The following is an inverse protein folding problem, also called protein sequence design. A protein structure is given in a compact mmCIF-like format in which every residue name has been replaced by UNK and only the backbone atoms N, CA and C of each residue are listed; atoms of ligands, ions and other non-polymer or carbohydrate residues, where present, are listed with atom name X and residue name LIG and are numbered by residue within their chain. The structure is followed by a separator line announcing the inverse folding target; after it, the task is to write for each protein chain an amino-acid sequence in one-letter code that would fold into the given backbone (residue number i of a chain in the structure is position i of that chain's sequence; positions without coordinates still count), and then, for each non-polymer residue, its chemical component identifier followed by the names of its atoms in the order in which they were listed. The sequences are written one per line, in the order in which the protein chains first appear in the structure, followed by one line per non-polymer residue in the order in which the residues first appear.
data_IF_601908898331
#
_entry.id   IF_601908898331
#
_cell.length_a   1.000
_cell.length_b   1.000
_cell.length_c   1.000
_cell.angle_alpha   90.00
_cell.angle_beta   90.00
_cell.angle_gamma   90.00
#
_symmetry.space_group_name_H-M   'P 1'
#
loop_
_entity.id
_entity.type
_entity.pdbx_description
1 polymer ?
#
# COMPACT_ATOMS: atom_id res chain seq x y z
N UNK A 1 3.79 -35.95 -0.34
CA UNK A 1 3.04 -34.62 0.55
C UNK A 1 3.81 -34.05 1.84
N UNK A 2 4.25 -34.87 2.63
CA UNK A 2 4.79 -34.16 3.69
C UNK A 2 6.19 -33.96 3.16
N UNK A 3 6.82 -34.79 2.50
CA UNK A 3 8.26 -34.59 2.37
C UNK A 3 8.46 -33.12 1.15
N UNK A 4 7.92 -32.61 0.64
CA UNK A 4 7.82 -31.18 -0.03
C UNK A 4 7.96 -30.63 0.82
N UNK A 5 6.97 -30.29 1.82
CA UNK A 5 7.03 -29.20 2.68
C UNK A 5 7.85 -28.85 4.03
N UNK A 6 8.48 -30.28 4.06
CA UNK A 6 9.23 -29.86 5.27
C UNK A 6 10.82 -29.99 4.65
N UNK A 7 10.81 -29.03 3.64
CA UNK A 7 12.46 -28.32 3.02
C UNK A 7 13.22 -27.51 4.37
N UNK A 8 14.04 -28.30 4.96
CA UNK A 8 14.39 -28.54 6.38
C UNK A 8 14.95 -26.90 5.81
N UNK A 9 15.28 -26.30 4.95
CA UNK A 9 15.45 -24.56 4.62
C UNK A 9 14.47 -23.93 4.46
N UNK A 10 12.98 -24.18 4.33
CA UNK A 10 12.14 -23.19 4.63
C UNK A 10 11.69 -23.34 5.73
N UNK A 11 11.39 -24.19 6.60
CA UNK A 11 11.87 -24.23 8.63
C UNK A 11 12.45 -23.73 8.63
N UNK A 12 13.64 -24.16 8.43
CA UNK A 12 14.71 -22.93 9.21
C UNK A 12 14.59 -21.58 9.17
N UNK A 13 14.70 -21.32 7.82
CA UNK A 13 14.10 -19.76 7.98
C UNK A 13 13.27 -19.30 8.51
N UNK A 14 11.95 -19.51 8.01
CA UNK A 14 10.13 -19.10 8.85
C UNK A 14 10.43 -19.46 10.28
N UNK A 15 11.55 -20.48 10.89
CA UNK A 15 11.84 -20.33 12.19
C UNK A 15 12.62 -19.22 12.86
N UNK A 16 14.23 -18.84 11.86
CA UNK A 16 15.27 -17.96 11.86
C UNK A 16 14.18 -16.58 11.99
N UNK A 17 12.96 -16.08 11.06
CA UNK A 17 12.20 -14.83 10.60
C UNK A 17 11.48 -14.86 12.05
N UNK A 18 10.26 -15.94 12.83
CA UNK A 18 10.00 -15.75 13.56
C UNK A 18 10.86 -15.36 14.75
N UNK A 19 11.91 -16.03 15.37
CA UNK A 19 12.73 -15.73 16.27
C UNK A 19 13.33 -14.49 16.12
N UNK A 20 13.63 -13.61 14.75
CA UNK A 20 14.16 -12.41 15.18
C UNK A 20 13.00 -11.17 15.22
N UNK A 21 11.94 -11.68 14.71
CA UNK A 21 10.48 -11.15 14.97
C UNK A 21 10.01 -10.83 16.66
N UNK A 22 10.07 -12.18 16.74
CA UNK A 22 9.58 -12.09 18.11
C UNK A 22 10.86 -11.21 19.03
N UNK A 23 12.31 -11.26 18.81
CA UNK A 23 12.94 -10.67 19.54
C UNK A 23 12.67 -9.21 19.39
N UNK A 24 12.62 -8.67 18.50
CA UNK A 24 12.33 -7.11 18.33
C UNK A 24 11.12 -6.84 18.64
N UNK A 25 9.79 -7.60 18.47
CA UNK A 25 8.41 -7.03 18.70
C UNK A 25 7.62 -8.10 19.46
N UNK A 26 8.28 -8.13 20.85
CA UNK A 26 7.59 -9.60 21.79
C UNK A 26 6.35 -9.58 21.31
N UNK A 27 5.91 -8.46 22.76
CA UNK A 27 4.42 -8.81 23.16
C UNK A 27 3.33 -8.49 21.85
N UNK A 28 4.01 -8.01 21.17
CA UNK A 28 2.95 -7.69 19.71
C UNK A 28 3.01 -8.42 18.86
N UNK A 29 3.92 -9.15 18.23
CA UNK A 29 3.52 -10.53 17.93
C UNK A 29 2.97 -11.37 18.45
N UNK A 30 3.15 -11.74 19.87
CA UNK A 30 2.50 -12.87 20.53
C UNK A 30 0.58 -12.56 20.34
N UNK A 31 0.12 -11.48 20.36
CA UNK A 31 -0.90 -11.21 20.53
C UNK A 31 -1.62 -10.87 19.31
N UNK A 32 -0.76 -10.46 18.31
CA UNK A 32 -1.69 -10.58 16.94
C UNK A 32 -1.36 -12.16 16.35
N UNK A 33 -0.55 -12.86 16.59
CA UNK A 33 -0.14 -14.07 15.87
C UNK A 33 -1.56 -14.97 16.56
N UNK A 34 -2.35 -14.76 17.99
CA UNK A 34 -2.94 -15.71 18.26
C UNK A 34 -4.10 -15.10 18.04
N UNK A 35 -4.57 -14.02 17.51
CA UNK A 35 -5.96 -13.67 16.76
C UNK A 35 -5.95 -14.06 15.20
N UNK A 36 -4.81 -14.19 14.59
CA UNK A 36 -4.55 -14.82 12.97
C UNK A 36 -4.97 -16.24 12.84
N UNK A 37 -4.19 -16.84 14.21
CA UNK A 37 -4.65 -18.58 14.24
C UNK A 37 -6.25 -18.41 14.74
N UNK A 38 -6.89 -17.58 15.85
CA UNK A 38 -8.28 -17.85 15.71
C UNK A 38 -8.84 -17.44 13.95
N UNK A 39 -8.66 -16.19 13.92
CA UNK A 39 -9.23 -16.19 12.51
C UNK A 39 -9.07 -17.04 11.58
N UNK A 40 -7.76 -17.77 10.88
CA UNK A 40 -7.64 -19.05 10.34
C UNK A 40 -8.38 -20.29 10.54
N UNK A 41 -8.40 -20.70 12.08
CA UNK A 41 -9.49 -21.83 12.50
C UNK A 41 -10.46 -21.29 12.20
N UNK A 42 -11.25 -20.28 12.72
CA UNK A 42 -12.96 -20.03 12.23
C UNK A 42 -12.78 -19.91 10.80
N UNK A 43 -12.10 -19.22 9.78
CA UNK A 43 -12.51 -19.51 8.57
C UNK A 43 -12.59 -20.77 8.01
N UNK A 44 -11.23 -21.59 8.48
CA UNK A 44 -11.48 -23.12 7.95
C UNK A 44 -12.78 -23.71 8.34
N UNK A 45 -13.03 -23.58 9.54
CA UNK A 45 -14.15 -23.80 10.26
C UNK A 45 -15.58 -24.10 9.19
N UNK A 46 -15.32 -22.65 8.72
CA UNK A 46 -16.33 -22.06 8.15
C UNK A 46 -16.31 -22.79 6.71
N UNK A 47 -15.69 -22.80 5.50
CA UNK A 47 -15.11 -23.41 4.98
C UNK A 47 -15.57 -25.09 4.99
N UNK A 48 -15.77 -25.60 6.22
CA UNK A 48 -15.48 -26.90 6.28
C UNK A 48 -17.13 -27.27 6.80
N UNK A 49 -17.82 -26.54 7.25
CA UNK A 49 -18.95 -26.33 7.89
C UNK A 49 -20.36 -26.49 7.15
N UNK A 50 -19.78 -24.89 6.56
CA UNK A 50 -20.72 -24.37 5.89
C UNK A 50 -20.84 -23.49 4.89
N UNK A 51 -20.83 -24.23 3.75
CA UNK A 51 -20.14 -24.43 2.18
C UNK A 51 -21.31 -23.20 1.68
N UNK A 52 -22.34 -22.79 1.98
CA UNK A 52 -22.68 -22.13 1.30
C UNK A 52 -22.33 -20.47 2.05
N UNK A 53 -22.04 -20.51 3.28
CA UNK A 53 -21.74 -19.47 4.08
C UNK A 53 -20.19 -18.63 3.30
N UNK A 54 -19.33 -20.03 3.43
CA UNK A 54 -18.17 -19.81 3.04
C UNK A 54 -17.38 -18.65 1.57
N UNK A 55 -19.11 -18.64 0.63
CA UNK A 55 -18.75 -17.64 -0.50
C UNK A 55 -18.78 -16.49 -0.04
N UNK A 56 -19.05 -15.96 1.06
CA UNK A 56 -19.21 -14.62 2.00
C UNK A 56 -17.74 -14.72 2.56
N UNK A 57 -17.15 -14.89 3.05
CA UNK A 57 -15.78 -15.12 3.66
C UNK A 57 -15.10 -14.15 2.78
N UNK A 58 -14.29 -13.89 1.71
CA UNK A 58 -13.41 -12.85 1.26
C UNK A 58 -13.88 -11.78 0.99
N UNK A 59 -15.45 -11.25 1.44
CA UNK A 59 -15.78 -10.01 1.54
C UNK A 59 -16.28 -9.70 2.96
N UNK A 60 -16.66 -10.74 3.86
CA UNK A 60 -16.41 -10.50 5.20
C UNK A 60 -14.71 -9.64 5.76
N UNK A 61 -13.52 -10.50 4.90
CA UNK A 61 -12.55 -10.61 5.51
C UNK A 61 -12.11 -9.36 4.79
N UNK A 62 -12.36 -8.73 3.42
CA UNK A 62 -12.56 -7.55 2.77
C UNK A 62 -12.40 -6.52 3.64
N UNK A 63 -13.84 -6.62 4.15
CA UNK A 63 -14.42 -5.24 4.53
C UNK A 63 -14.44 -5.18 6.19
N UNK A 64 -13.22 -6.75 6.96
CA UNK A 64 -13.26 -6.16 8.24
C UNK A 64 -12.14 -5.14 8.69
N UNK A 65 -10.97 -4.94 7.89
CA UNK A 65 -10.07 -4.26 8.17
C UNK A 65 -10.88 -2.46 8.51
N UNK A 66 -12.03 -2.21 7.21
CA UNK A 66 -12.21 -1.14 7.35
C UNK A 66 -12.90 -0.81 8.51
N UNK A 67 -13.99 -2.24 9.09
CA UNK A 67 -14.60 -2.23 10.39
C UNK A 67 -13.69 -1.79 11.50
N UNK A 68 -12.61 -2.21 11.47
CA UNK A 68 -11.46 -2.06 12.33
C UNK A 68 -11.01 -0.64 12.56
N UNK A 69 -10.91 0.19 11.24
CA UNK A 69 -10.01 1.56 11.33
C UNK A 69 -11.39 2.10 11.91
N UNK A 70 -12.83 2.28 11.25
CA UNK A 70 -13.81 2.50 12.11
C UNK A 70 -14.68 2.57 13.42
N UNK A 71 -13.57 1.35 14.37
CA UNK A 71 -13.77 1.21 15.71
C UNK A 71 -12.71 2.15 16.26
N UNK A 72 -11.78 1.97 16.02
CA UNK A 72 -10.33 3.01 16.44
C UNK A 72 -10.60 4.35 16.24
N UNK A 73 -11.39 5.16 15.04
CA UNK A 73 -11.76 6.33 15.00
C UNK A 73 -13.07 6.47 16.08
N UNK A 74 -14.12 5.58 16.34
CA UNK A 74 -15.23 5.95 17.58
C UNK A 74 -14.71 5.74 19.09
N UNK A 75 -13.31 5.15 19.24
CA UNK A 75 -12.50 5.42 20.63
C UNK A 75 -11.86 7.39 20.49
N UNK A 76 -11.51 7.42 19.52
CA UNK A 76 -10.52 8.62 19.47
C UNK A 76 -11.87 9.72 19.60
N UNK A 77 -13.18 9.50 18.71
CA UNK A 77 -14.12 10.34 19.20
C UNK A 77 -14.97 10.58 21.08
N UNK A 78 -14.94 9.56 20.94
CA UNK A 78 -16.27 9.36 22.13
C UNK A 78 -14.82 9.32 23.60
N UNK A 79 -13.79 9.07 23.85
CA UNK A 79 -12.75 9.13 24.56
C UNK A 79 -13.11 7.76 25.50
N UNK A 80 -13.69 6.78 25.15
CA UNK A 80 -13.75 5.28 26.11
C UNK A 80 -12.76 4.78 25.81
N UNK A 81 -11.97 4.49 27.17
CA UNK A 81 -10.79 3.77 27.14
C UNK A 81 -11.40 2.34 27.67
N UNK A 82 -12.29 1.85 27.39
CA UNK A 82 -12.47 0.15 27.46
C UNK A 82 -11.50 -0.47 26.84
N UNK A 83 -10.96 -1.51 27.85
CA UNK A 83 -9.75 -2.21 27.62
C UNK A 83 -10.24 -3.02 26.39
N UNK A 84 -10.84 -3.72 25.71
CA UNK A 84 -11.14 -4.54 24.38
C UNK A 84 -10.18 -2.87 23.38
N UNK A 85 -10.36 -1.98 23.50
CA UNK A 85 -10.04 -0.99 22.12
C UNK A 85 -8.94 -0.20 22.74
N UNK A 86 -8.26 -0.87 23.43
CA UNK A 86 -6.44 -0.61 23.74
C UNK A 86 -5.48 -1.32 22.98
N UNK A 87 -6.43 -2.22 22.54
CA UNK A 87 -5.66 -3.38 21.72
C UNK A 87 -5.75 -3.20 19.98
N UNK A 88 -5.69 -2.03 19.83
CA UNK A 88 -5.67 -1.53 18.30
C UNK A 88 -4.27 -1.69 17.53
N UNK A 89 -3.37 -1.89 18.94
CA UNK A 89 -1.97 -2.63 18.78
C UNK A 89 -2.01 -4.09 17.96
N UNK A 90 -3.12 -5.13 18.67
CA UNK A 90 -3.27 -6.43 17.77
C UNK A 90 -3.51 -6.69 16.53
N UNK A 91 -4.05 -5.46 16.07
CA UNK A 91 -4.66 -5.11 14.68
C UNK A 91 -3.13 -5.26 13.92
N UNK A 92 -2.12 -4.78 13.95
CA UNK A 92 -0.97 -4.71 12.91
C UNK A 92 -0.74 -5.60 12.30
N UNK A 93 -0.45 -5.02 11.08
CA UNK A 93 -0.36 -6.08 10.09
C UNK A 93 -1.46 -6.88 9.23
N UNK A 94 -3.22 -6.72 9.96
CA UNK A 94 -4.48 -7.13 10.11
C UNK A 94 -4.82 -7.07 8.38
N UNK A 95 -5.17 -5.65 7.40
CA UNK A 95 -5.07 -5.61 6.88
C UNK A 95 -4.48 -6.56 5.71
N UNK A 96 -3.32 -6.57 5.37
CA UNK A 96 -2.69 -7.56 4.61
C UNK A 96 -3.19 -9.29 4.98
N UNK A 97 -2.89 -9.40 6.11
CA UNK A 97 -3.48 -10.37 6.34
C UNK A 97 -4.53 -11.14 5.94
N UNK A 98 -5.43 -9.62 6.10
CA UNK A 98 -7.19 -10.55 5.65
C UNK A 98 -7.43 -10.57 4.36
N UNK A 99 -7.10 -9.26 3.68
CA UNK A 99 -6.49 -9.61 2.28
C UNK A 99 -6.23 -10.76 1.57
N UNK A 100 -4.88 -11.06 2.35
CA UNK A 100 -4.06 -12.44 1.91
C UNK A 100 -5.25 -14.08 2.00
N UNK A 101 -6.14 -13.93 3.10
CA UNK A 101 -6.86 -14.56 3.58
C UNK A 101 -8.16 -15.20 2.77
N UNK A 102 -8.81 -13.86 2.63
CA UNK A 102 -9.47 -13.43 1.60
C UNK A 102 -9.38 -13.76 0.05
N UNK A 103 -8.32 -13.54 -0.27
CA UNK A 103 -7.99 -14.19 -1.69
C UNK A 103 -7.77 -16.06 -1.72
N UNK A 104 -7.30 -15.87 -0.94
CA UNK A 104 -7.17 -17.52 -0.66
C UNK A 104 -8.74 -18.45 -0.45
N UNK A 105 -9.43 -17.71 0.81
CA UNK A 105 -10.86 -18.24 0.49
C UNK A 105 -11.59 -17.87 -0.89
N UNK A 106 -11.24 -17.26 -1.39
CA UNK A 106 -11.75 -16.83 -3.13
C UNK A 106 -11.27 -18.14 -4.03
N UNK A 107 -10.01 -18.09 -3.85
CA UNK A 107 -9.89 -19.43 -5.11
C UNK A 107 -9.33 -20.84 -4.52
N UNK A 108 -9.47 -21.28 -3.40
CA UNK A 108 -8.64 -22.37 -2.93
C UNK A 108 -9.42 -23.10 -1.35
N UNK A 109 -9.07 -24.01 -0.87
CA UNK A 109 -9.94 -24.33 0.07
C UNK A 109 -8.42 -24.25 1.09
N UNK A 110 -8.12 -23.60 1.83
CA UNK A 110 -7.05 -23.35 3.67
C UNK A 110 -6.95 -24.80 3.72
N UNK A 111 -5.28 -24.95 3.29
CA UNK A 111 -5.09 -26.02 3.85
C UNK A 111 -3.21 -25.62 4.39
N UNK A 112 -2.85 -26.55 5.14
CA UNK A 112 -1.60 -26.29 5.84
C UNK A 112 -0.71 -25.53 5.35
N UNK A 113 -0.44 -25.43 4.15
CA UNK A 113 0.65 -24.78 2.93
C UNK A 113 0.48 -23.27 3.39
N UNK A 114 -0.84 -23.21 2.90
CA UNK A 114 -1.69 -21.73 3.09
C UNK A 114 -1.29 -21.02 4.02
N UNK A 115 -1.99 -21.97 5.22
CA UNK A 115 -1.91 -21.46 6.34
C UNK A 115 -0.46 -20.93 7.18
N UNK A 116 0.63 -21.92 7.09
CA UNK A 116 1.78 -21.56 7.41
C UNK A 116 2.72 -20.51 5.98
N UNK A 117 2.13 -20.02 5.14
CA UNK A 117 2.81 -19.21 4.23
C UNK A 117 1.86 -17.87 4.89
N UNK A 118 0.89 -17.63 5.13
CA UNK A 118 -0.15 -16.68 5.74
C UNK A 118 1.13 -16.20 7.27
N UNK A 119 1.17 -17.28 7.54
CA UNK A 119 1.94 -16.86 9.03
C UNK A 119 2.94 -16.42 9.09
N UNK A 120 3.69 -15.86 8.00
CA UNK A 120 4.80 -15.69 7.68
C UNK A 120 4.64 -14.22 8.19
N UNK A 121 5.62 -13.62 9.34
CA UNK A 121 5.70 -12.12 10.05
C UNK A 121 5.87 -10.99 8.58
N UNK A 122 6.62 -11.28 8.15
CA UNK A 122 7.25 -10.09 7.10
C UNK A 122 6.18 -10.09 6.65
N UNK A 123 4.94 -10.55 6.22
CA UNK A 123 4.12 -10.43 5.45
C UNK A 123 3.03 -9.10 6.08
N UNK A 124 3.41 -9.19 7.59
CA UNK A 124 2.61 -8.08 8.60
C UNK A 124 2.81 -6.44 8.36
N UNK A 125 4.16 -6.49 7.91
CA UNK A 125 4.76 -4.98 7.79
C UNK A 125 4.37 -4.58 6.90
N UNK A 126 4.04 -5.26 5.37
CA UNK A 126 3.69 -4.53 4.27
C UNK A 126 3.59 -5.64 3.02
N UNK A 127 3.81 -6.87 3.40
CA UNK A 127 3.47 -8.06 2.27
C UNK A 127 2.69 -7.82 1.21
N UNK A 128 3.60 -8.13 -0.07
CA UNK A 128 2.92 -8.38 -1.14
C UNK A 128 1.70 -9.41 -0.70
N UNK A 129 0.26 -9.14 -1.26
CA UNK A 129 -1.17 -10.11 -1.59
C UNK A 129 -0.52 -11.38 -2.41
N UNK A 130 -0.43 -12.25 -2.07
CA UNK A 130 -0.04 -13.62 -2.59
C UNK A 130 -1.29 -14.06 -3.49
N UNK A 131 -1.03 -13.89 -4.57
CA UNK A 131 -1.91 -14.60 -5.84
C UNK A 131 -1.67 -16.08 -6.30
N UNK A 132 -0.14 -16.71 -5.89
CA UNK A 132 -0.18 -18.11 -6.05
C UNK A 132 0.18 -18.48 -5.06
N UNK A 133 0.19 -19.38 -4.55
CA UNK A 133 1.13 -20.50 -3.29
C UNK A 133 1.58 -21.27 -4.40
N UNK A 134 2.51 -21.51 -5.06
CA UNK A 134 3.15 -22.55 -5.86
C UNK A 134 3.75 -23.60 -5.28
N UNK A 135 3.07 -24.54 -5.90
CA UNK A 135 3.50 -26.29 -5.01
C UNK A 135 5.31 -26.19 -4.89
N UNK A 136 6.00 -25.31 -5.54
CA UNK A 136 7.36 -25.74 -5.36
C UNK A 136 8.04 -24.22 -5.51
N UNK A 137 8.72 -24.56 -4.08
CA UNK A 137 9.60 -23.15 -3.59
C UNK A 137 11.19 -23.46 -4.67
N UNK A 138 11.62 -22.14 -5.30
CA UNK A 138 12.38 -22.15 -6.25
C UNK A 138 13.72 -21.81 -5.76
N UNK A 139 14.47 -22.84 -6.39
CA UNK A 139 15.71 -22.82 -5.74
C UNK A 139 16.60 -21.56 -6.16
N UNK A 140 17.39 -20.98 -4.99
CA UNK A 140 17.72 -19.29 -5.25
C UNK A 140 19.20 -19.41 -6.33
N UNK A 141 19.46 -19.59 -7.18
CA UNK A 141 20.81 -19.22 -7.93
C UNK A 141 21.39 -18.23 -7.34
N UNK A 142 22.77 -17.82 -7.45
CA UNK A 142 24.07 -17.13 -7.11
C UNK A 142 23.24 -15.67 -8.22
N UNK A 143 22.63 -16.09 -9.54
CA UNK A 143 22.43 -14.77 -10.35
C UNK A 143 21.36 -14.28 -9.60
N UNK A 144 20.52 -14.93 -9.00
CA UNK A 144 19.04 -14.29 -8.60
C UNK A 144 19.33 -13.61 -7.32
N UNK A 145 20.70 -13.88 -6.30
CA UNK A 145 21.19 -13.33 -4.93
C UNK A 145 21.19 -11.61 -5.23
N UNK A 146 21.96 -11.48 -6.29
CA UNK A 146 21.94 -10.03 -7.17
C UNK A 146 20.67 -9.34 -7.23
N UNK A 147 19.82 -9.96 -8.15
CA UNK A 147 18.30 -9.41 -7.76
C UNK A 147 17.55 -9.24 -6.43
N UNK A 148 17.50 -9.93 -5.53
CA UNK A 148 17.07 -9.88 -4.26
C UNK A 148 17.88 -9.04 -3.57
N UNK A 149 18.81 -8.93 -3.69
CA UNK A 149 19.56 -7.60 -2.54
C UNK A 149 19.40 -6.20 -3.31
N UNK A 150 19.55 -6.32 -4.93
CA UNK A 150 19.08 -5.13 -5.32
C UNK A 150 17.44 -4.77 -4.44
N UNK A 151 16.41 -5.62 -4.79
CA UNK A 151 15.33 -5.06 -3.96
C UNK A 151 15.21 -4.62 -2.64
N UNK A 152 16.09 -5.24 -2.06
CA UNK A 152 15.72 -5.04 -0.27
C UNK A 152 17.09 -3.94 -0.13
N UNK A 153 17.95 -3.51 -1.24
CA UNK A 153 18.51 -2.30 -0.96
C UNK A 153 18.00 -0.87 -1.28
N UNK A 154 17.01 -1.16 -2.57
CA UNK A 154 16.13 -0.26 -2.90
C UNK A 154 14.74 -0.07 -2.16
N UNK A 155 14.50 -1.04 -1.47
CA UNK A 155 13.51 -0.93 -0.45
C UNK A 155 13.76 0.12 0.85
N UNK A 156 14.72 -0.52 1.51
CA UNK A 156 15.57 0.52 2.44
C UNK A 156 16.11 1.73 1.87
N UNK A 157 16.19 1.79 1.02
CA UNK A 157 16.46 3.60 0.16
C UNK A 157 15.26 4.51 0.08
N UNK A 158 14.48 3.69 -0.34
CA UNK A 158 12.90 3.79 -0.81
C UNK A 158 12.36 4.27 0.81
N UNK A 159 12.31 3.86 1.75
CA UNK A 159 11.35 3.34 3.11
C UNK A 159 12.12 4.34 3.94
N UNK A 160 13.57 4.38 4.33
CA UNK A 160 14.11 4.62 4.86
C UNK A 160 15.32 5.71 4.89
N UNK A 161 14.83 6.15 3.59
CA UNK A 161 16.42 7.71 3.38
C UNK A 161 15.53 8.23 2.53
N UNK A 162 14.54 7.71 1.49
CA UNK A 162 13.74 9.06 0.87
C UNK A 162 12.73 9.27 1.17
N UNK A 163 11.88 8.62 1.70
CA UNK A 163 10.30 8.97 2.15
C UNK A 163 10.60 9.86 3.52
N UNK A 164 11.68 10.08 4.42
CA UNK A 164 11.71 10.55 5.93
C UNK A 164 11.88 11.98 5.51
N UNK A 165 12.71 12.20 4.19
CA UNK A 165 13.09 13.26 3.67
C UNK A 165 12.31 14.40 3.71
N UNK A 166 10.91 13.49 3.17
CA UNK A 166 9.99 14.19 2.66
C UNK A 166 8.68 14.58 4.05
N UNK A 167 9.41 13.66 5.14
CA UNK A 167 8.18 14.16 6.44
C UNK A 167 8.63 15.91 7.12
N UNK A 168 9.84 16.96 6.61
CA UNK A 168 9.67 17.80 7.16
C UNK A 168 8.82 18.85 6.54
N UNK A 169 7.90 18.47 5.35
CA UNK A 169 6.36 19.04 4.53
C UNK A 169 5.59 18.53 5.67
N UNK A 170 5.32 17.89 6.38
CA UNK A 170 4.05 17.11 7.42
C UNK A 170 3.67 18.80 8.01
N UNK A 171 3.85 19.65 8.41
CA UNK A 171 3.54 20.90 8.79
C UNK A 171 2.43 21.23 8.12
N UNK A 172 2.66 21.64 6.73
CA UNK A 172 1.71 22.13 5.46
C UNK A 172 0.32 21.08 6.00
N UNK A 173 0.36 20.30 6.01
CA UNK A 173 -0.93 19.72 6.45
C UNK A 173 -2.20 20.43 6.94
N UNK A 174 -1.54 21.64 8.43
CA UNK A 174 -2.41 22.33 8.92
C UNK A 174 -2.54 23.56 8.37
N UNK A 175 -2.46 23.80 7.37
CA UNK A 175 -2.05 25.27 6.53
C UNK A 175 -3.47 24.83 5.65
N UNK A 176 -4.37 26.05 5.42
CA UNK A 176 -5.38 26.50 4.11
C UNK A 176 -4.84 27.49 2.73
N UNK A 177 -3.51 27.92 3.23
CA UNK A 177 -3.40 28.19 1.95
C UNK A 177 -2.83 27.69 0.67
N UNK A 178 -3.32 27.88 -0.35
CA UNK A 178 -3.41 27.20 -1.61
C UNK A 178 -2.71 26.57 -2.13
N UNK A 179 -1.21 27.64 -1.75
CA UNK A 179 0.09 27.12 -2.30
C UNK A 179 0.68 25.62 -1.46
N UNK A 180 0.22 26.18 -0.04
CA UNK A 180 0.71 25.13 0.62
C UNK A 180 -0.15 23.64 0.88
N UNK A 181 -1.47 23.93 0.60
CA UNK A 181 -2.10 22.92 0.13
C UNK A 181 -1.97 21.90 -0.79
N UNK A 182 -1.55 22.66 -2.06
CA UNK A 182 -1.04 21.76 -3.23
C UNK A 182 0.13 21.34 -3.20
N UNK A 183 1.15 21.82 -2.44
CA UNK A 183 2.76 21.38 -2.31
C UNK A 183 2.65 20.38 -1.67
N UNK A 184 1.50 20.46 -0.59
CA UNK A 184 1.45 19.03 0.87
C UNK A 184 0.67 17.58 0.05
N UNK A 185 0.00 18.15 -0.43
CA UNK A 185 -0.39 17.05 -1.48
C UNK A 185 0.58 16.45 -2.45
N UNK A 186 0.71 17.14 -3.18
CA UNK A 186 1.71 16.97 -4.01
C UNK A 186 2.91 15.85 -3.25
N UNK A 187 3.47 16.48 -2.73
CA UNK A 187 4.70 15.51 -1.68
C UNK A 187 4.20 14.49 -1.32
N UNK A 188 3.23 14.70 -0.31
CA UNK A 188 2.46 13.51 0.43
C UNK A 188 2.14 12.48 -0.35
N UNK A 189 1.79 12.29 -2.23
CA UNK A 189 1.31 11.58 -3.07
C UNK A 189 3.24 10.93 -3.12
N UNK A 190 3.89 11.53 -2.96
CA UNK A 190 5.43 10.91 -3.18
C UNK A 190 5.81 10.17 -2.24
N UNK A 191 6.06 10.91 -0.80
CA UNK A 191 5.80 10.20 0.77
C UNK A 191 5.22 9.11 0.67
N UNK A 192 3.86 8.68 0.47
CA UNK A 192 3.69 7.09 0.52
C UNK A 192 3.72 6.28 -0.52
N UNK A 193 4.10 6.81 -1.41
CA UNK A 193 4.65 6.00 -2.67
C UNK A 193 5.73 5.32 -2.16
N UNK A 194 7.12 6.44 -2.06
CA UNK A 194 8.14 6.00 -1.07
C UNK A 194 8.02 5.21 0.00
N UNK A 195 7.37 5.45 1.02
CA UNK A 195 7.18 4.88 1.63
C UNK A 195 6.44 3.37 1.63
N UNK A 196 5.25 2.96 1.11
CA UNK A 196 4.76 1.78 0.84
C UNK A 196 5.32 1.20 -0.55
N UNK A 197 6.02 1.28 -1.52
CA UNK A 197 6.76 0.63 -2.31
C UNK A 197 8.00 0.02 -1.98
N UNK A 198 8.36 0.87 -1.05
CA UNK A 198 10.22 0.94 -0.04
C UNK A 198 9.84 -0.55 0.84
N UNK A 199 8.75 -0.42 1.46
CA UNK A 199 8.62 -1.66 2.15
C UNK A 199 8.21 -2.94 1.68
N UNK A 200 7.16 -2.58 0.86
CA UNK A 200 6.59 -3.52 -0.31
C UNK A 200 8.21 -4.54 -1.35
N UNK A 201 8.93 -3.46 -1.50
CA UNK A 201 10.20 -4.35 -1.92
C UNK A 201 11.31 -4.68 -1.39
N UNK A 202 11.32 -4.30 -0.10
CA UNK A 202 11.86 -5.15 1.41
C UNK A 202 11.25 -6.32 1.58
N UNK A 203 9.66 -6.75 1.52
CA UNK A 203 8.96 -7.74 1.96
C UNK A 203 9.29 -9.03 0.52
N UNK A 204 9.32 -8.22 -0.77
CA UNK A 204 9.31 -9.37 -1.46
C UNK A 204 11.04 -9.45 -2.07
N UNK A 205 11.82 -8.61 -1.29
CA UNK A 205 13.26 -9.11 -1.60
C UNK A 205 13.66 -10.31 -0.81
N UNK A 206 13.04 -10.58 0.61
CA UNK A 206 12.94 -10.98 1.79
C UNK A 206 12.28 -12.65 1.23
N UNK A 207 10.79 -12.49 0.94
CA UNK A 207 10.64 -13.86 0.31
C UNK A 207 10.64 -14.09 -0.74
N UNK A 208 11.69 -13.40 -2.04
CA UNK A 208 12.17 -14.19 -2.93
C UNK A 208 13.32 -14.83 -2.80
N UNK A 209 14.18 -14.19 -1.63
CA UNK A 209 15.26 -15.03 -0.96
C UNK A 209 14.76 -16.75 -0.38
N UNK A 210 13.46 -16.65 0.08
CA UNK A 210 13.17 -17.85 0.30
C UNK A 210 12.51 -18.80 -0.56
N UNK A 211 13.09 -18.37 -1.51
CA UNK A 211 12.56 -18.97 -2.93
C UNK A 211 10.98 -18.56 -3.16
N UNK A 212 10.12 -17.56 -2.58
CA UNK A 212 8.76 -17.56 -2.12
C UNK A 212 8.50 -16.92 -3.37
N UNK A 213 7.55 -17.12 -4.37
CA UNK A 213 6.81 -16.41 -5.61
C UNK A 213 5.75 -15.57 -4.90
N UNK A 214 6.32 -13.85 -5.18
CA UNK A 214 5.52 -12.79 -5.08
C UNK A 214 5.38 -11.77 -6.25
N UNK A 215 4.53 -11.46 -5.82
CA UNK A 215 3.58 -10.12 -7.09
C UNK A 215 4.36 -9.16 -6.61
N UNK A 216 4.76 -8.05 -7.57
CA UNK A 216 5.73 -6.59 -7.74
C UNK A 216 3.78 -6.02 -7.50
N UNK A 217 4.12 -5.25 -5.81
CA UNK A 217 2.64 -4.82 -5.59
C UNK A 217 3.30 -3.36 -6.07
N UNK A 218 4.17 -2.93 -7.02
CA UNK A 218 4.39 -1.18 -7.75
C UNK A 218 5.20 -1.67 -8.91
N UNK A 219 4.38 -0.94 -9.68
CA UNK A 219 5.11 -1.32 -10.99
C UNK A 219 5.60 0.58 -11.71
N UNK A 220 6.11 1.31 -11.13
CA UNK A 220 6.45 2.43 -11.76
C UNK A 220 5.00 3.50 -11.88
N UNK A 221 4.15 3.56 -11.02
CA UNK A 221 2.76 3.78 -11.00
C UNK A 221 2.57 5.44 -11.79
N UNK A 222 4.37 6.52 -11.72
CA UNK A 222 4.15 7.68 -12.24
C UNK A 222 4.63 7.65 -13.63
N UNK A 223 4.81 6.40 -14.45
CA UNK A 223 5.20 6.47 -15.76
C UNK A 223 3.86 5.80 -16.27
N UNK A 224 2.88 6.01 -16.10
CA UNK A 224 2.02 6.13 -16.58
C UNK A 224 1.43 6.98 -16.96
N UNK A 225 0.38 6.98 -18.30
CA UNK A 225 0.31 7.98 -19.06
C UNK A 225 -1.30 8.80 -18.70
N UNK A 226 -1.61 7.32 -18.02
CA UNK A 226 -3.06 8.01 -17.74
C UNK A 226 -3.84 7.31 -16.09
N UNK A 227 -5.19 7.69 -15.85
CA UNK A 227 -5.59 7.51 -14.52
C UNK A 227 -5.91 6.05 -14.44
N UNK A 228 -6.08 5.24 -15.51
CA UNK A 228 -6.61 3.86 -15.70
C UNK A 228 -5.46 2.95 -15.25
N UNK A 229 -3.99 2.89 -16.58
CA UNK A 229 -2.87 3.05 -16.39
C UNK A 229 -2.52 3.00 -14.74
N UNK A 230 -2.04 4.02 -14.29
CA UNK A 230 -1.93 4.37 -12.97
C UNK A 230 -2.33 2.98 -11.34
N UNK A 231 -3.75 2.99 -11.63
CA UNK A 231 -4.56 2.37 -10.97
C UNK A 231 -4.07 0.77 -11.15
N UNK A 232 -3.40 0.75 -12.37
CA UNK A 232 -2.76 -0.87 -13.16
C UNK A 232 -1.27 -0.94 -12.08
N UNK A 233 -0.72 -0.21 -11.52
CA UNK A 233 0.53 0.10 -11.61
C UNK A 233 0.36 0.23 -10.01
N UNK A 234 -0.51 0.87 -9.72
CA UNK A 234 -0.56 0.76 -7.66
C UNK A 234 -0.78 -0.37 -7.05
N UNK A 235 -0.74 -0.71 -6.45
CA UNK A 235 -1.13 -1.65 -5.12
C UNK A 235 -1.59 -2.42 -5.82
N UNK A 236 -0.94 -3.27 -6.56
CA UNK A 236 -1.27 -4.12 -7.94
C UNK A 236 -2.16 -5.51 -6.96
N UNK A 237 -1.78 -6.29 -5.86
CA UNK A 237 -2.06 -6.95 -4.97
C UNK A 237 -3.41 -6.72 -4.88
N UNK A 238 -3.54 -5.52 -4.37
CA UNK A 238 -5.42 -4.85 -4.36
C UNK A 238 -6.35 -4.69 -5.27
N UNK A 239 -5.05 -4.29 -6.02
CA UNK A 239 -6.01 -3.96 -7.41
C UNK A 239 -7.11 -5.07 -8.08
N UNK A 240 -6.08 -6.27 -7.73
CA UNK A 240 -6.10 -7.70 -8.55
C UNK A 240 -7.42 -8.23 -8.07
N UNK A 241 -7.30 -8.35 -6.71
CA UNK A 241 -7.98 -8.42 -5.30
C UNK A 241 -9.50 -7.71 -5.60
N UNK A 242 -9.49 -6.64 -5.95
CA UNK A 242 -11.26 -5.96 -6.04
C UNK A 242 -11.21 -6.36 -7.38
N UNK A 243 -10.57 -6.01 -8.35
CA UNK A 243 -11.33 -6.61 -9.40
C UNK A 243 -11.64 -7.81 -9.51
N UNK A 244 -11.29 -9.29 -8.63
CA UNK A 244 -12.06 -10.30 -8.44
C UNK A 244 -13.21 -10.27 -7.51
N UNK A 245 -13.28 -9.47 -6.72
CA UNK A 245 -14.52 -9.81 -6.28
C UNK A 245 -15.68 -8.61 -5.96
N UNK A 246 -15.03 -7.44 -7.10
CA UNK A 246 -16.44 -6.35 -7.13
C UNK A 246 -16.40 -5.78 -8.40
N UNK A 247 -15.25 -5.93 -9.15
CA UNK A 247 -15.46 -5.61 -10.51
C UNK A 247 -16.09 -6.55 -11.37
N UNK A 248 -15.47 -7.55 -11.75
CA UNK A 248 -16.01 -8.64 -12.28
C UNK A 248 -17.18 -9.41 -12.38
N UNK A 249 -17.68 -9.23 -10.89
CA UNK A 249 -19.24 -9.95 -10.40
C UNK A 249 -20.10 -8.59 -11.26
N UNK A 250 -19.91 -7.78 -10.32
CA UNK A 250 -20.78 -6.53 -10.81
C UNK A 250 -20.73 -5.83 -12.42
N UNK A 251 -19.86 -6.34 -13.22
CA UNK A 251 -19.69 -5.98 -14.08
C UNK A 251 -20.62 -6.71 -15.50
N UNK A 252 -20.75 -8.36 -15.03
CA UNK A 252 -20.90 -9.19 -15.67
C UNK A 252 -22.70 -8.92 -15.47
N UNK A 253 -23.47 -8.18 -14.37
CA UNK A 253 -24.76 -8.11 -14.01
C UNK A 253 -25.42 -6.66 -13.90
N UNK A 254 -24.37 -5.38 -14.35
CA UNK A 254 -24.72 -4.30 -13.90
C UNK A 254 -23.74 -3.55 -15.27
N UNK A 255 -23.22 -4.31 -15.27
CA UNK A 255 -21.78 -2.95 -16.63
C UNK A 255 -20.83 -2.69 -15.29
N UNK A 256 -20.09 -2.22 -16.79
CA UNK A 256 -18.73 -1.53 -16.73
C UNK A 256 -18.77 -0.53 -15.84
N UNK A 257 -19.25 0.81 -15.76
CA UNK A 257 -19.54 1.76 -15.32
C UNK A 257 -20.00 1.76 -13.69
N UNK A 258 -21.30 0.93 -13.52
CA UNK A 258 -21.56 0.27 -12.08
C UNK A 258 -20.30 -0.17 -11.36
N UNK A 259 -19.43 -1.21 -11.74
CA UNK A 259 -18.89 -1.86 -11.79
C UNK A 259 -17.41 -1.18 -10.90
N UNK A 260 -17.10 -0.12 -11.72
CA UNK A 260 -16.81 0.75 -11.88
C UNK A 260 -15.96 1.15 -10.17
N UNK A 261 -17.12 1.87 -10.01
CA UNK A 261 -18.27 2.84 -8.78
C UNK A 261 -17.99 1.60 -7.81
N UNK A 262 -18.68 0.20 -7.99
CA UNK A 262 -18.39 -0.66 -7.00
C UNK A 262 -17.10 -1.11 -6.84
N UNK A 263 -16.05 -1.41 -7.30
CA UNK A 263 -14.73 -1.24 -6.91
C UNK A 263 -13.76 -0.06 -6.32
N UNK A 264 -14.43 1.55 -6.55
CA UNK A 264 -13.36 2.47 -6.26
C UNK A 264 -14.39 2.87 -4.54
N UNK A 265 -15.30 2.55 -4.37
CA UNK A 265 -15.98 2.64 -3.31
C UNK A 265 -16.06 1.14 -1.77
N UNK A 266 -15.65 0.18 -2.44
CA UNK A 266 -15.23 -1.39 -1.43
C UNK A 266 -13.68 -0.83 -1.18
N UNK A 267 -13.08 -0.42 -2.02
CA UNK A 267 -11.26 0.34 -1.84
C UNK A 267 -11.73 1.59 -0.70
N UNK A 268 -13.08 2.24 -0.93
CA UNK A 268 -12.78 3.34 -0.03
C UNK A 268 -12.98 2.88 1.18
N UNK A 269 -14.31 2.45 1.07
CA UNK A 269 -14.76 1.20 2.67
C UNK A 269 -13.54 0.45 3.24
N UNK A 270 -12.65 -0.35 2.39
CA UNK A 270 -11.79 -0.65 3.31
C UNK A 270 -10.50 0.30 3.41
N UNK A 271 -10.13 1.14 3.30
CA UNK A 271 -9.06 2.16 3.80
C UNK A 271 -10.25 2.79 5.02
N UNK A 272 -11.22 3.00 5.09
CA UNK A 272 -12.15 3.45 6.36
C UNK A 272 -13.49 3.98 5.70
N UNK A 273 -14.55 4.09 7.19
CA UNK A 273 -15.62 4.50 7.10
C UNK A 273 -15.94 6.20 6.93
N UNK A 274 -15.19 6.90 6.81
CA UNK A 274 -14.99 8.31 7.05
C UNK A 274 -15.34 9.14 5.37
N UNK A 275 -16.17 9.81 5.85
CA UNK A 275 -16.28 10.91 4.51
C UNK A 275 -15.52 10.80 3.03
N UNK A 276 -14.30 10.99 3.91
CA UNK A 276 -12.91 12.28 3.02
C UNK A 276 -12.99 10.86 2.18
N UNK A 277 -13.20 9.40 2.86
CA UNK A 277 -12.73 8.06 1.81
C UNK A 277 -13.80 8.02 0.69
N UNK A 278 -15.24 7.79 1.22
CA UNK A 278 -16.41 7.69 0.43
C UNK A 278 -16.15 8.92 -0.76
N UNK A 279 -15.66 10.22 -0.21
CA UNK A 279 -15.85 11.06 -1.50
C UNK A 279 -14.38 10.83 -2.05
N UNK A 280 -13.41 10.36 -1.76
CA UNK A 280 -11.85 9.55 -2.46
C UNK A 280 -12.34 8.86 -3.43
N UNK A 281 -13.52 7.58 -3.06
CA UNK A 281 -13.72 6.80 -3.94
C UNK A 281 -14.77 6.79 -5.00
N UNK A 282 -15.79 8.09 -4.83
CA UNK A 282 -16.53 8.72 -5.91
C UNK A 282 -15.82 9.81 -7.01
N UNK A 283 -14.89 10.24 -6.53
CA UNK A 283 -13.34 11.30 -7.02
C UNK A 283 -12.78 10.62 -7.69
N UNK A 284 -12.48 9.27 -7.52
CA UNK A 284 -11.35 8.12 -8.53
C UNK A 284 -12.38 7.78 -9.74
N UNK A 285 -13.97 6.94 -9.12
CA UNK A 285 -14.54 6.84 -10.31
C UNK A 285 -15.47 7.58 -11.25
N UNK A 286 -15.14 8.89 -11.02
CA UNK A 286 -15.59 9.81 -11.66
C UNK A 286 -14.05 9.88 -12.95
N UNK A 287 -13.21 10.37 -12.17
CA UNK A 287 -11.94 10.32 -12.80
C UNK A 287 -11.14 9.20 -13.92
N UNK A 288 -11.78 8.25 -13.84
CA UNK A 288 -11.65 6.85 -14.24
C UNK A 288 -12.31 6.85 -15.59
N UNK A 289 -13.87 7.24 -14.83
CA UNK A 289 -14.70 7.12 -16.17
C UNK A 289 -14.80 8.90 -17.27
N UNK A 290 -13.60 9.74 -16.47
CA UNK A 290 -13.28 10.52 -17.75
C UNK A 290 -12.38 10.15 -18.27
N UNK A 291 -11.34 9.21 -17.68
CA UNK A 291 -10.00 9.15 -18.43
C UNK A 291 -11.01 7.94 -19.90
N UNK A 292 -11.60 7.42 -19.48
CA UNK A 292 -11.95 6.26 -20.35
C UNK A 292 -12.64 7.17 -21.07
N UNK A 293 -13.41 7.79 -21.36
CA UNK A 293 -14.21 8.64 -22.39
C UNK A 293 -13.18 9.39 -23.09
N UNK A 294 -12.00 10.25 -22.73
CA UNK A 294 -11.18 10.60 -23.41
C UNK A 294 -10.36 9.94 -23.82
N UNK A 295 -10.18 8.43 -23.45
CA UNK A 295 -9.30 7.34 -24.39
C UNK A 295 -9.92 7.07 -25.42
N UNK A 296 -11.40 6.49 -25.64
CA UNK A 296 -12.67 5.94 -26.25
C UNK A 296 -12.42 7.15 -27.42
N UNK A 297 -12.71 8.38 -27.31
CA UNK A 297 -12.81 9.37 -28.14
C UNK A 297 -11.62 9.98 -28.68
N UNK A 298 -10.03 9.14 -28.95
CA UNK A 298 -8.79 9.09 -29.33
C UNK A 298 -8.42 10.60 -28.44
N UNK A 299 -8.81 10.94 -27.04
CA UNK A 299 -8.22 12.21 -26.87
C UNK A 299 -7.05 11.75 -25.73
N UNK A 300 -5.88 11.32 -26.07
CA UNK A 300 -5.00 10.54 -25.55
C UNK A 300 -4.32 11.72 -24.66
N UNK A 301 -3.89 13.25 -25.29
CA UNK A 301 -3.24 14.04 -24.63
C UNK A 301 -3.78 14.26 -23.50
N UNK A 302 -5.03 14.52 -23.37
CA UNK A 302 -6.32 15.22 -22.35
C UNK A 302 -5.84 14.26 -21.00
N UNK A 303 -6.27 13.31 -21.69
CA UNK A 303 -5.81 12.24 -20.50
C UNK A 303 -4.79 12.03 -19.67
N UNK A 304 -3.86 12.28 -20.62
CA UNK A 304 -2.17 12.41 -19.76
C UNK A 304 -2.12 13.91 -18.97
N UNK A 305 -2.24 14.98 -19.54
CA UNK A 305 -2.52 15.83 -18.66
C UNK A 305 -3.73 15.94 -17.42
N UNK A 306 -4.74 15.49 -17.54
CA UNK A 306 -5.53 15.31 -16.42
C UNK A 306 -4.73 14.20 -15.15
N UNK A 307 -3.83 13.24 -15.28
CA UNK A 307 -3.75 12.08 -14.81
C UNK A 307 -2.92 12.86 -13.36
N UNK A 308 -2.16 13.83 -13.67
CA UNK A 308 -0.95 13.81 -12.41
C UNK A 308 -1.88 14.96 -11.33
N UNK A 309 -2.53 15.76 -11.72
CA UNK A 309 -3.35 16.74 -11.08
C UNK A 309 -4.56 15.40 -10.65
N UNK A 310 -5.43 14.67 -11.32
CA UNK A 310 -6.53 13.94 -10.36
C UNK A 310 -5.27 12.86 -9.48
N UNK A 311 -4.42 12.44 -9.52
CA UNK A 311 -3.72 11.81 -8.45
C UNK A 311 -3.27 12.31 -7.42
N UNK A 312 -2.96 13.75 -7.64
CA UNK A 312 -2.54 15.07 -6.82
C UNK A 312 -3.86 15.64 -5.64
N UNK A 313 -5.19 15.65 -6.67
CA UNK A 313 -6.38 15.94 -5.71
C UNK A 313 -6.89 14.85 -4.68
N UNK A 314 -6.78 13.93 -5.56
CA UNK A 314 -7.29 12.24 -4.62
C UNK A 314 -6.35 11.92 -3.38
N UNK A 315 -4.87 12.45 -3.35
CA UNK A 315 -4.24 12.27 -2.50
C UNK A 315 -4.87 13.38 -1.02
N UNK A 316 -4.82 14.75 -1.52
CA UNK A 316 -5.44 15.96 -0.74
C UNK A 316 -6.90 15.37 -0.12
N UNK A 317 -7.97 15.20 -1.18
CA UNK A 317 -8.97 13.94 -0.30
C UNK A 317 -8.84 13.10 0.75
N UNK A 318 -7.96 12.14 0.34
CA UNK A 318 -7.50 11.07 1.05
C UNK A 318 -7.22 11.19 2.12
N UNK A 319 -6.00 12.31 2.29
CA UNK A 319 -5.54 13.22 3.57
C UNK A 319 -6.05 13.60 4.64
N UNK A 320 -6.95 14.27 4.33
CA UNK A 320 -7.94 14.82 5.65
C UNK A 320 -9.09 14.52 5.60
N UNK A 321 -8.78 13.69 7.16
CA UNK A 321 -9.99 13.23 7.71
C UNK A 321 -11.51 14.32 8.16
N UNK A 322 -11.34 15.24 8.23
CA UNK A 322 -12.17 16.53 8.95
C UNK A 322 -12.57 16.97 7.38
N UNK A 323 -13.57 16.71 7.29
CA UNK A 323 -14.64 16.98 6.07
C UNK A 323 -14.76 18.26 5.83
N UNK A 324 -14.82 19.15 7.05
CA UNK A 324 -14.80 20.86 7.03
C UNK A 324 -13.60 21.06 6.34
N UNK A 325 -12.41 20.91 7.11
CA UNK A 325 -11.41 21.41 6.71
C UNK A 325 -10.88 20.90 5.61
N UNK A 326 -11.12 19.92 4.76
CA UNK A 326 -11.51 19.32 3.46
C UNK A 326 -11.72 20.35 2.71
N UNK A 327 -13.58 20.50 2.99
CA UNK A 327 -13.96 21.45 1.53
C UNK A 327 -13.41 22.75 1.84
N UNK A 328 -13.03 23.39 3.00
CA UNK A 328 -11.96 24.43 3.06
C UNK A 328 -10.82 24.92 2.53
N UNK A 329 -10.00 23.68 2.24
CA UNK A 329 -8.70 23.67 1.40
C UNK A 329 -9.17 23.36 -0.19
N UNK A 330 -10.29 22.21 -0.31
CA UNK A 330 -10.51 22.38 -1.37
C UNK A 330 -11.30 23.80 -2.15
N UNK A 331 -11.87 24.66 -1.68
CA UNK A 331 -12.02 25.95 -1.89
C UNK A 331 -11.25 26.72 -2.05
N UNK A 332 -10.15 27.08 -1.05
CA UNK A 332 -9.29 27.41 -1.31
C UNK A 332 -8.09 26.81 -2.72
N UNK A 333 -8.24 25.56 -2.89
CA UNK A 333 -7.49 25.63 -4.38
C UNK A 333 -8.11 25.86 -5.25
N UNK A 334 -9.79 26.23 -5.44
CA UNK A 334 -10.48 26.41 -6.54
C UNK A 334 -10.30 28.08 -6.48
N UNK A 335 -10.23 28.72 -5.73
CA UNK A 335 -10.31 29.97 -5.73
C UNK A 335 -8.69 30.79 -6.12
N UNK A 336 -7.78 29.92 -5.67
CA UNK A 336 -6.57 29.92 -5.17
C UNK A 336 -6.75 31.11 -4.12
N UNK A 337 -7.12 30.94 -3.35
CA UNK A 337 -6.63 31.90 -1.60
C UNK A 337 -5.37 31.82 -1.84
N UNK A 338 -4.10 33.09 -1.39
CA UNK A 338 -3.22 32.75 -0.57
C UNK A 338 -3.51 33.50 0.72
N UNK A 339 -4.58 34.29 1.22
CA UNK A 339 -4.38 35.13 2.48
C UNK A 339 -4.15 34.54 3.80
N UNK A 340 -4.38 33.43 3.90
CA UNK A 340 -3.31 32.52 4.98
C UNK A 340 -1.90 32.71 5.03
N UNK A 341 -1.44 33.34 5.56
CA UNK A 341 0.29 32.79 5.58
C UNK A 341 0.49 31.25 5.40
N UNK A 342 1.19 31.81 3.96
CA UNK A 342 2.07 30.22 3.82
C UNK A 342 3.28 29.74 4.63
N UNK A 343 3.30 28.83 5.79
CA UNK A 343 4.37 27.78 5.94
C UNK A 343 5.66 27.79 5.44
N UNK A 344 5.31 27.06 3.59
CA UNK A 344 5.82 26.40 2.94
C UNK A 344 7.16 27.47 2.71
N UNK A 345 7.30 28.92 2.78
CA UNK A 345 7.83 29.94 2.41
C UNK A 345 8.38 30.47 4.32
N UNK A 346 7.68 30.84 5.32
CA UNK A 346 7.49 31.49 5.94
C UNK A 346 8.47 30.03 7.08
N UNK A 347 8.58 29.02 7.14
CA UNK A 347 9.21 27.85 8.00
C UNK A 347 10.00 27.04 7.75
N UNK A 348 9.72 26.33 6.44
CA UNK A 348 10.70 25.52 5.48
C UNK A 348 11.45 25.72 4.88
N UNK A 349 11.65 26.81 4.05
CA UNK A 349 12.25 27.65 3.55
C UNK A 349 12.99 26.77 2.01
N UNK A 350 13.42 27.68 1.39
CA UNK A 350 13.97 27.48 0.33
C UNK A 350 14.63 26.17 -0.26
N UNK A 351 15.66 25.74 0.80
CA UNK A 351 16.64 24.76 0.41
C UNK A 351 16.07 23.26 0.85
N UNK A 352 15.11 22.92 1.72
CA UNK A 352 14.46 22.12 1.69
C UNK A 352 13.70 21.64 0.93
N UNK A 353 12.76 22.91 0.63
CA UNK A 353 12.06 22.41 -0.90
C UNK A 353 12.57 21.84 -2.01
N UNK A 354 14.20 22.53 -2.27
CA UNK A 354 15.04 21.99 -3.27
C UNK A 354 15.34 20.57 -2.91
N UNK A 355 15.47 20.21 -1.61
CA UNK A 355 15.85 18.57 -1.43
C UNK A 355 14.45 18.24 -1.94
N UNK A 356 13.20 18.42 -1.56
CA UNK A 356 12.40 17.33 -1.50
C UNK A 356 11.99 17.17 -3.56
N UNK A 357 12.08 18.25 -3.53
CA UNK A 357 12.08 18.76 -5.66
C UNK A 357 13.12 17.43 -6.17
N UNK A 358 13.84 17.42 -5.77
CA UNK A 358 15.64 16.46 -5.67
C UNK A 358 15.02 15.23 -6.01
N UNK A 359 14.22 14.61 -4.70
CA UNK A 359 13.76 13.44 -3.84
C UNK A 359 12.38 12.82 -5.26
N UNK A 360 11.70 13.99 -5.18
CA UNK A 360 10.90 13.78 -6.09
C UNK A 360 10.94 13.47 -7.62
N UNK A 361 12.35 14.40 -8.36
CA UNK A 361 12.53 14.01 -9.31
C UNK A 361 13.58 12.65 -9.61
N UNK A 362 14.02 11.82 -8.38
CA UNK A 362 14.60 11.03 -8.72
C UNK A 362 13.54 9.93 -8.59
N UNK A 363 12.65 9.64 -8.32
CA UNK A 363 11.04 8.92 -8.46
C UNK A 363 10.66 8.88 -10.28
N UNK A 364 10.22 10.61 -10.54
CA UNK A 364 10.36 11.18 -11.60
C UNK A 364 11.23 10.34 -13.16
N UNK A 365 12.29 10.51 -12.67
CA UNK A 365 13.46 10.72 -13.55
C UNK A 365 13.19 9.47 -14.30
N UNK A 366 13.05 8.27 -13.93
CA UNK A 366 12.68 6.90 -14.48
C UNK A 366 11.35 6.92 -15.70
N UNK A 367 10.28 7.84 -15.32
CA UNK A 367 9.24 8.35 -16.09
C UNK A 367 9.84 9.16 -17.23
N UNK A 368 10.29 9.93 -17.04
CA UNK A 368 10.97 11.28 -17.83
C UNK A 368 12.27 10.12 -18.69
N UNK A 369 12.89 9.93 -18.52
CA UNK A 369 14.16 9.16 -19.20
C UNK A 369 13.50 7.59 -20.21
N UNK A 370 12.34 7.40 -19.65
CA UNK A 370 11.16 6.12 -20.66
C UNK A 370 12.66 4.91 -20.30
N UNK A 371 12.71 4.97 -19.03
CA UNK A 371 13.56 3.39 -18.48
C UNK A 371 12.69 2.55 -18.42
N UNK A 372 13.26 1.51 -19.89
CA UNK A 372 12.21 0.10 -19.52
C UNK A 372 11.54 -0.20 -18.52
N UNK A 373 10.38 -0.79 -18.67
CA UNK A 373 9.46 -1.57 -17.89
C UNK A 373 9.56 -2.52 -16.73
N UNK A 374 10.74 -2.21 -15.74
CA UNK A 374 10.93 -2.80 -14.47
C UNK A 374 11.74 -1.71 -14.02
N UNK A 375 11.48 -1.50 -12.81
CA UNK A 375 11.97 -0.70 -11.85
C UNK A 375 13.55 -0.99 -11.16
N UNK A 376 13.39 -2.89 -10.69
CA UNK A 376 15.02 -3.30 -10.12
C UNK A 376 16.30 -2.77 -11.30
N UNK A 377 15.36 -3.17 -12.91
CA UNK A 377 16.48 -2.78 -13.99
C UNK A 377 17.48 -1.92 -14.54
N UNK A 378 16.64 -0.93 -13.76
CA UNK A 378 17.50 0.19 -13.71
C UNK A 378 18.80 0.70 -12.41
N UNK A 379 18.16 0.08 -11.51
CA UNK A 379 18.60 0.45 -9.81
C UNK A 379 19.69 -0.76 -10.04
N UNK A 380 20.08 -2.09 -10.98
CA UNK A 380 20.80 -2.92 -10.67
C UNK A 380 22.15 -2.91 -11.60
N UNK A 381 22.23 -1.56 -12.71
CA UNK A 381 22.72 -1.48 -13.58
C UNK A 381 24.06 -0.24 -12.89
N UNK A 382 25.24 -1.18 -13.25
CA UNK A 382 26.69 -0.20 -12.83
C UNK A 382 26.92 -0.24 -11.13
N UNK A 383 27.07 1.01 -10.79
CA UNK A 383 27.53 1.32 -9.50
C UNK A 383 26.31 1.63 -8.91
N UNK A 384 24.87 1.82 -9.55
CA UNK A 384 24.05 2.35 -8.44
C UNK A 384 23.49 1.67 -7.62
N UNK A 385 23.77 0.21 -7.28
CA UNK A 385 23.17 -0.22 -6.26
C UNK A 385 24.79 0.18 -4.99
N UNK A 386 26.02 0.39 -5.36
CA UNK A 386 26.73 0.76 -4.76
C UNK A 386 26.50 2.29 -3.86
N UNK A 387 25.96 3.15 -5.25
CA UNK A 387 25.57 4.51 -4.88
C UNK A 387 24.44 4.39 -3.52
N UNK A 388 23.38 3.39 -3.65
CA UNK A 388 22.48 3.19 -2.89
C UNK A 388 22.61 3.04 -1.62
N UNK A 389 23.54 2.39 -1.40
CA UNK A 389 24.59 1.91 0.04
C UNK A 389 24.80 2.61 0.63
N UNK A 390 25.77 3.43 0.03
CA UNK A 390 26.60 5.04 0.50
C UNK A 390 25.36 5.83 0.97
N UNK A 391 24.16 6.12 0.18
CA UNK A 391 23.65 7.08 0.68
C UNK A 391 22.29 6.62 1.90
N UNK A 392 22.61 5.12 1.96
CA UNK A 392 22.13 4.27 3.53
C UNK A 392 22.96 4.62 4.32
N UNK A 393 24.02 4.37 3.99
CA UNK A 393 25.23 4.62 4.93
C UNK A 393 25.06 6.03 5.84
N UNK A 394 25.46 6.67 4.61
CA UNK A 394 25.39 8.06 5.72
C UNK A 394 23.72 9.05 6.08
N UNK A 395 23.10 8.37 5.82
CA UNK A 395 21.41 8.84 6.51
C UNK A 395 21.19 7.75 8.20
N UNK A 396 21.10 8.36 8.64
CA UNK A 396 21.18 7.93 10.11
C UNK A 396 19.42 7.75 9.90
N UNK A 397 19.56 6.26 10.43
CA UNK A 397 18.00 5.64 10.09
C UNK A 397 17.13 6.27 11.01
N UNK A 398 16.18 6.79 10.76
CA UNK A 398 15.16 7.61 11.56
C UNK A 398 14.50 6.58 12.29
N UNK A 399 14.32 6.51 13.73
CA UNK A 399 13.58 5.59 14.60
C UNK A 399 12.07 5.40 14.58
N UNK A 400 11.63 6.55 13.85
CA UNK A 400 10.18 6.48 13.73
C UNK A 400 9.57 5.70 12.38
N UNK A 401 9.41 4.37 12.70
CA UNK A 401 8.98 4.15 11.90
C UNK A 401 7.39 3.99 11.43
N UNK A 402 7.10 4.58 10.17
CA UNK A 402 5.73 4.59 10.59
C UNK A 402 5.19 3.80 9.55
N UNK A 403 4.65 2.92 9.79
CA UNK A 403 4.17 1.21 9.25
C UNK A 403 2.85 1.69 8.59
N UNK A 404 2.76 1.82 7.32
CA UNK A 404 1.13 2.12 6.36
C UNK A 404 0.55 0.89 7.27
N UNK A 405 -0.75 1.72 7.92
CA UNK A 405 -1.61 1.33 8.44
C UNK A 405 -1.95 1.31 9.70
N UNK A 406 -0.83 1.41 10.54
CA UNK A 406 -0.65 1.50 11.97
C UNK A 406 -0.98 2.82 12.01
N UNK A 407 -2.44 3.52 12.11
CA UNK A 407 -3.02 4.88 12.81
C UNK A 407 -4.54 4.20 13.69
#
# INVERSE_FOLDING_TARGET
MLKDFLNLKFLFSFSVIWALTYFLAPEFLFKSSLLWILVIVLVYLIQSLFPKLSKLLPYILFYSTGALTFFGYIKVLTGMDNGIINSVDYFWGYSFFSLSLGYLALNSKLNIKNILFLLNPIRFFTGPILFSVTNKLKNVSLKKISTISTWMILGIFFAYVLAPTLKVFFPLKGSTNAIDVLFFSFIYEFYVYLNFAGLSFLAMGFLRSLGVPCINNFNSPFSATNIIEYWQRWHIGLSKLCKALFYEPVKKRFGMYIAVLATFLSSAIWHGISSNFIIWGLFHTLAWLITYTLLKNNNKIYATLFFLPAVVFGRLIFSESNTEILFQKITSLVLFDTSAPSILFNHIGLGKMIIGLIVIFVVLAKAIFKFNNHEYKFYRKGWMPVILLISILLFVIDDNIVIYGAR
#
